data_IF_736952393527
#
_entry.id   IF_736952393527
#
_cell.length_a   1.000
_cell.length_b   1.000
_cell.length_c   1.000
_cell.angle_alpha   90.00
_cell.angle_beta   90.00
_cell.angle_gamma   90.00
#
_symmetry.space_group_name_H-M   'P 1'
#
loop_
_entity.id
_entity.type
_entity.pdbx_description
1 polymer ?
#
# COMPACT_ATOMS: atom_id res chain seq x y z
N UNK A 1 32.32 19.53 -27.69
CA UNK A 1 31.21 18.30 -27.53
C UNK A 1 30.70 18.07 -26.18
N UNK A 2 29.44 19.07 -26.23
CA UNK A 2 28.92 18.83 -24.83
C UNK A 2 27.89 17.75 -24.70
N UNK A 3 28.50 16.72 -23.47
CA UNK A 3 27.70 15.75 -23.65
C UNK A 3 26.13 15.77 -23.05
N UNK A 4 25.11 16.01 -23.82
CA UNK A 4 24.10 17.00 -23.09
C UNK A 4 23.45 15.29 -22.64
N UNK A 5 23.59 15.05 -21.13
CA UNK A 5 23.30 13.80 -20.45
C UNK A 5 21.66 14.61 -20.15
N UNK A 6 21.02 13.63 -20.93
CA UNK A 6 19.43 13.41 -21.14
C UNK A 6 19.38 12.15 -19.43
N UNK A 7 18.98 13.46 -18.45
CA UNK A 7 18.92 12.83 -16.77
C UNK A 7 16.87 12.50 -17.11
N UNK A 8 16.80 11.04 -17.00
CA UNK A 8 15.08 10.85 -16.64
C UNK A 8 14.26 12.15 -15.82
N UNK A 9 14.73 12.90 -14.97
CA UNK A 9 14.17 14.12 -14.32
C UNK A 9 13.89 15.18 -15.77
N UNK A 10 14.43 15.35 -16.66
CA UNK A 10 14.50 16.12 -18.05
C UNK A 10 13.06 15.81 -18.78
N UNK A 11 12.50 14.52 -18.64
CA UNK A 11 11.51 14.20 -19.40
C UNK A 11 9.85 14.41 -18.64
N UNK A 12 10.12 14.71 -17.54
CA UNK A 12 8.84 15.02 -16.46
C UNK A 12 8.24 14.40 -15.58
N UNK A 13 9.03 12.92 -14.66
CA UNK A 13 8.54 12.23 -13.69
C UNK A 13 9.79 12.75 -12.94
N UNK A 14 9.70 13.24 -11.71
CA UNK A 14 10.37 13.44 -10.38
C UNK A 14 9.91 12.04 -9.63
N UNK A 15 10.68 11.32 -9.32
CA UNK A 15 10.66 10.17 -9.03
C UNK A 15 11.05 10.08 -7.04
N UNK A 16 11.62 11.14 -7.38
CA UNK A 16 12.31 11.63 -5.51
C UNK A 16 10.93 11.42 -4.52
N UNK A 17 9.78 12.18 -4.60
CA UNK A 17 8.21 12.39 -4.09
C UNK A 17 8.04 10.90 -3.89
N UNK A 18 7.65 10.02 -5.21
CA UNK A 18 7.14 8.33 -5.27
C UNK A 18 8.24 7.27 -4.47
N UNK A 19 9.26 7.61 -4.03
CA UNK A 19 10.28 6.84 -3.64
C UNK A 19 10.14 7.16 -2.21
N UNK A 20 10.30 8.34 -1.96
CA UNK A 20 9.70 9.23 -0.14
C UNK A 20 8.60 8.00 -0.05
N UNK A 21 7.37 8.00 -0.55
CA UNK A 21 5.62 7.50 -0.41
C UNK A 21 6.47 6.36 -0.47
N UNK A 22 6.79 5.31 -1.18
CA UNK A 22 7.01 3.87 -1.13
C UNK A 22 7.94 3.42 0.22
N UNK A 23 9.10 4.25 0.58
CA UNK A 23 9.05 3.69 0.92
C UNK A 23 8.49 3.71 2.85
N UNK A 24 8.19 4.99 2.91
CA UNK A 24 7.07 5.33 4.07
C UNK A 24 5.97 3.73 4.31
N UNK A 25 5.28 3.83 3.12
CA UNK A 25 4.86 2.33 2.69
C UNK A 25 5.25 0.99 3.62
N UNK A 26 6.45 1.26 3.13
CA UNK A 26 7.30 0.19 3.44
C UNK A 26 7.49 0.06 4.98
N UNK A 27 7.60 1.08 5.54
CA UNK A 27 8.01 0.87 7.19
C UNK A 27 6.68 0.87 7.54
N UNK A 28 5.62 1.34 7.49
CA UNK A 28 4.72 1.52 7.70
C UNK A 28 4.09 -0.17 7.69
N UNK A 29 4.11 -0.96 6.65
CA UNK A 29 4.28 -2.62 6.26
C UNK A 29 4.95 -3.47 7.59
N UNK A 30 5.91 -2.78 7.84
CA UNK A 30 6.61 -3.52 8.39
C UNK A 30 6.63 -3.63 10.11
N UNK A 31 5.58 -2.83 10.21
CA UNK A 31 4.82 -3.01 11.78
C UNK A 31 4.32 -4.32 11.83
N UNK A 32 3.56 -4.47 10.80
CA UNK A 32 3.13 -5.90 10.74
C UNK A 32 3.17 -7.01 10.49
N UNK A 33 5.14 -7.06 10.23
CA UNK A 33 5.17 -8.16 9.69
C UNK A 33 4.83 -9.38 9.99
N UNK A 34 4.75 -9.57 11.07
CA UNK A 34 4.71 -10.72 12.46
C UNK A 34 3.09 -11.31 12.31
N UNK A 35 2.12 -10.68 11.50
CA UNK A 35 0.56 -10.55 11.66
C UNK A 35 0.43 -12.32 11.03
N UNK A 36 1.01 -12.61 10.04
CA UNK A 36 1.07 -13.81 9.14
C UNK A 36 1.36 -14.94 10.16
N UNK A 37 2.12 -14.84 11.12
CA UNK A 37 3.11 -15.61 11.76
C UNK A 37 1.16 -16.56 12.52
N UNK A 38 0.06 -15.99 12.99
CA UNK A 38 -0.66 -16.85 13.66
C UNK A 38 -1.25 -17.60 12.82
N UNK A 39 -1.40 -18.03 11.37
CA UNK A 39 -1.75 -18.61 10.67
C UNK A 39 -0.55 -19.43 9.41
N UNK A 40 1.15 -19.99 10.14
CA UNK A 40 1.77 -20.67 9.66
C UNK A 40 2.42 -20.06 8.57
N UNK A 41 2.22 -18.24 8.33
CA UNK A 41 3.22 -17.61 7.30
C UNK A 41 4.42 -16.93 7.53
N UNK A 42 5.31 -16.92 6.99
CA UNK A 42 6.13 -15.98 7.75
C UNK A 42 6.67 -15.07 6.51
N UNK A 43 7.05 -13.49 6.33
CA UNK A 43 7.44 -12.59 5.77
C UNK A 43 8.89 -12.96 5.06
N UNK A 44 9.38 -12.68 4.13
CA UNK A 44 10.49 -13.11 3.77
C UNK A 44 11.31 -11.25 3.27
N UNK A 45 12.18 -11.10 4.63
CA UNK A 45 12.48 -9.74 4.50
C UNK A 45 12.99 -9.13 3.46
N UNK A 46 14.15 -10.37 2.41
CA UNK A 46 14.62 -8.88 1.52
C UNK A 46 13.85 -9.08 0.24
N UNK A 47 12.76 -9.40 -0.01
CA UNK A 47 11.52 -9.61 -1.13
C UNK A 47 10.98 -8.20 -0.82
N UNK A 48 11.65 -7.31 0.00
CA UNK A 48 10.47 -5.70 0.01
C UNK A 48 10.96 -4.89 -0.97
N UNK A 49 10.20 -4.56 -1.60
CA UNK A 49 10.83 -3.34 -2.86
C UNK A 49 11.14 -4.32 -4.03
N UNK A 50 11.10 -5.40 -3.68
CA UNK A 50 11.19 -6.19 -5.47
C UNK A 50 10.35 -6.41 -6.31
N UNK A 51 10.94 -6.74 -7.32
CA UNK A 51 9.52 -7.32 -8.25
C UNK A 51 8.66 -8.24 -7.90
N UNK A 52 8.51 -8.86 -6.83
CA UNK A 52 7.70 -9.63 -6.21
C UNK A 52 8.13 -9.38 -4.66
N UNK A 53 6.85 -9.54 -3.69
CA UNK A 53 6.56 -9.89 -2.32
C UNK A 53 6.59 -11.28 -2.00
N UNK A 54 7.67 -11.69 -1.32
CA UNK A 54 7.34 -13.20 -0.88
C UNK A 54 6.60 -13.53 0.85
N UNK A 55 5.70 -14.15 0.73
CA UNK A 55 5.21 -15.34 1.83
C UNK A 55 5.76 -16.44 1.34
N UNK A 56 6.07 -17.12 2.81
CA UNK A 56 6.63 -18.36 2.99
C UNK A 56 5.60 -18.92 4.10
N UNK A 57 5.02 -19.75 3.84
CA UNK A 57 4.03 -21.37 4.34
C UNK A 57 5.56 -21.99 5.07
N UNK A 58 5.38 -22.29 7.07
CA UNK A 58 6.25 -22.89 7.54
C UNK A 58 5.53 -23.79 8.11
N UNK A 59 4.29 -23.46 8.38
CA UNK A 59 3.37 -24.72 9.05
C UNK A 59 2.75 -25.61 7.99
N UNK A 60 2.88 -26.99 7.95
CA UNK A 60 1.89 -28.03 7.35
C UNK A 60 0.51 -28.06 8.42
N UNK A 61 -0.55 -27.74 7.36
CA UNK A 61 -1.41 -28.22 7.82
C UNK A 61 -2.46 -29.63 7.59
N UNK A 62 -2.90 -30.04 8.37
CA UNK A 62 -3.68 -31.69 8.58
C UNK A 62 -4.98 -31.73 7.36
N UNK A 63 -4.97 -30.30 6.66
CA UNK A 63 -6.23 -30.22 5.72
C UNK A 63 -5.77 -29.31 4.36
N UNK A 64 -6.35 -29.75 3.70
CA UNK A 64 -6.03 -28.83 2.23
C UNK A 64 -6.39 -27.20 2.37
N UNK A 65 -5.20 -26.38 1.37
CA UNK A 65 -4.74 -25.28 1.83
C UNK A 65 -5.71 -24.42 0.52
N UNK A 66 -6.28 -23.44 0.71
CA UNK A 66 -6.56 -22.67 -0.06
C UNK A 66 -6.40 -21.82 0.47
N UNK A 67 -5.59 -20.52 -1.14
CA UNK A 67 -6.11 -19.11 -0.94
C UNK A 67 -7.01 -18.40 -2.20
N UNK A 68 -7.33 -17.35 -1.26
CA UNK A 68 -7.81 -16.27 -1.95
C UNK A 68 -7.72 -14.99 -2.30
N UNK A 69 -8.05 -14.16 -3.78
CA UNK A 69 -7.81 -13.48 -3.46
C UNK A 69 -8.26 -12.38 -4.32
N UNK A 70 -8.57 -10.57 -3.76
CA UNK A 70 -9.50 -9.48 -3.81
C UNK A 70 -8.90 -8.52 -3.92
N UNK A 71 -9.17 -7.56 -5.28
CA UNK A 71 -8.77 -6.47 -5.41
C UNK A 71 -9.85 -5.66 -5.43
N UNK A 72 -10.00 -4.35 -4.64
CA UNK A 72 -11.11 -3.69 -4.67
C UNK A 72 -10.49 -2.06 -5.02
N UNK A 73 -11.19 -1.53 -5.47
CA UNK A 73 -10.58 0.22 -5.81
C UNK A 73 -11.80 1.00 -5.23
N UNK A 74 -11.90 2.06 -4.38
CA UNK A 74 -12.27 2.83 -3.76
C UNK A 74 -13.45 3.27 -4.26
N UNK A 75 -13.14 3.82 -5.91
CA UNK A 75 -13.97 4.78 -6.63
C UNK A 75 -14.09 5.92 -6.13
N UNK A 76 -14.97 6.62 -7.03
CA UNK A 76 -14.69 8.40 -6.89
C UNK A 76 -14.95 9.00 -5.42
N UNK A 77 -14.54 8.09 -4.58
CA UNK A 77 -14.76 8.96 -3.16
C UNK A 77 -13.16 9.47 -2.84
N UNK A 78 -12.38 9.25 -3.50
CA UNK A 78 -10.67 9.86 -3.24
C UNK A 78 -11.00 11.33 -3.82
N UNK A 79 -11.90 11.62 -5.20
CA UNK A 79 -11.76 12.41 -5.74
C UNK A 79 -13.10 14.09 -4.26
N UNK A 80 -13.64 13.29 -3.52
CA UNK A 80 -14.26 13.63 -2.25
C UNK A 80 -13.79 14.42 -1.56
N UNK A 81 -12.41 13.48 -1.19
CA UNK A 81 -11.39 13.42 -0.23
C UNK A 81 -10.26 14.83 -0.98
N UNK A 82 -9.81 14.73 -2.45
CA UNK A 82 -8.85 15.92 -2.81
C UNK A 82 -9.85 17.41 -2.58
N UNK A 83 -11.23 17.10 -3.01
CA UNK A 83 -11.90 18.38 -2.73
C UNK A 83 -12.12 18.84 -1.48
N UNK A 84 -12.23 17.90 -0.41
CA UNK A 84 -12.28 18.56 1.12
C UNK A 84 -10.86 19.10 1.29
N UNK A 85 -9.90 18.61 0.92
CA UNK A 85 -8.86 19.15 1.22
C UNK A 85 -8.15 20.33 0.20
N UNK A 86 -8.61 20.44 -0.60
CA UNK A 86 -8.50 22.26 -0.89
C UNK A 86 -9.93 23.12 -0.71
N UNK A 87 -11.16 22.83 -0.15
CA UNK A 87 -11.81 23.89 0.70
C UNK A 87 -11.36 23.92 1.58
N UNK A 88 -11.17 23.19 2.85
CA UNK A 88 -10.90 23.03 3.89
C UNK A 88 -9.57 22.69 4.44
N UNK A 89 -8.88 23.07 3.55
CA UNK A 89 -7.14 22.78 4.10
C UNK A 89 -7.07 21.61 5.22
N UNK A 90 -8.18 20.37 5.09
CA UNK A 90 -7.78 19.06 6.29
C UNK A 90 -8.08 17.75 4.96
N UNK A 91 -6.92 16.80 5.77
CA UNK A 91 -6.61 15.60 5.17
C UNK A 91 -7.65 14.92 5.49
N UNK A 92 -8.27 13.99 4.49
CA UNK A 92 -9.35 12.67 4.82
C UNK A 92 -8.46 11.44 4.10
N UNK A 93 -7.48 11.95 3.98
CA UNK A 93 -6.89 10.53 3.69
C UNK A 93 -6.30 9.67 4.30
N UNK A 94 -6.50 9.36 5.34
CA UNK A 94 -6.56 8.62 6.79
C UNK A 94 -8.11 8.42 6.01
N UNK A 95 -8.84 8.47 5.90
CA UNK A 95 -10.07 7.75 6.08
C UNK A 95 -10.50 7.44 4.33
N UNK A 96 -9.99 8.03 3.57
CA UNK A 96 -9.87 7.21 2.04
C UNK A 96 -8.85 5.90 2.89
N UNK A 97 -8.01 5.46 3.26
CA UNK A 97 -7.11 4.83 3.25
C UNK A 97 -7.97 3.51 3.95
N UNK A 98 -8.65 3.86 5.23
CA UNK A 98 -9.69 3.04 5.74
C UNK A 98 -10.91 2.71 5.02
N UNK A 99 -11.04 2.96 4.37
CA UNK A 99 -12.20 2.76 3.62
C UNK A 99 -11.98 1.72 2.73
N UNK A 100 -10.93 2.10 1.45
CA UNK A 100 -10.07 1.21 0.68
C UNK A 100 -9.60 -0.15 1.59
N UNK A 101 -9.53 -0.33 2.58
CA UNK A 101 -8.59 -1.65 3.52
C UNK A 101 -10.01 -2.34 4.22
N UNK A 102 -11.02 -1.21 4.29
CA UNK A 102 -12.16 -1.98 5.06
C UNK A 102 -12.93 -2.83 3.91
N UNK A 103 -12.64 -2.45 2.34
CA UNK A 103 -13.70 -2.88 1.27
C UNK A 103 -13.09 -3.96 1.00
N UNK A 104 -11.84 -4.38 0.98
CA UNK A 104 -11.08 -5.74 0.54
C UNK A 104 -11.19 -6.74 1.73
N UNK A 105 -10.80 -6.29 2.89
CA UNK A 105 -11.07 -7.51 4.04
C UNK A 105 -12.52 -7.60 4.15
N UNK A 106 -13.58 -6.80 4.58
CA UNK A 106 -14.71 -7.49 4.87
C UNK A 106 -15.12 -8.21 3.04
N UNK A 107 -14.47 -8.08 1.85
CA UNK A 107 -15.03 -9.25 1.05
C UNK A 107 -14.13 -10.16 1.36
N UNK A 108 -13.16 -10.17 1.86
CA UNK A 108 -12.43 -11.60 1.84
C UNK A 108 -12.90 -12.66 2.95
N UNK A 109 -13.01 -11.66 3.98
CA UNK A 109 -13.60 -12.08 5.46
C UNK A 109 -14.87 -13.20 4.90
N UNK A 110 -16.35 -12.89 3.94
CA UNK A 110 -16.82 -14.10 3.61
C UNK A 110 -16.46 -15.42 3.25
N UNK A 111 -14.60 -15.75 2.76
CA UNK A 111 -14.64 -16.34 2.32
C UNK A 111 -13.40 -17.58 2.82
N UNK A 112 -12.72 -16.11 3.35
CA UNK A 112 -11.50 -16.57 3.46
C UNK A 112 -10.76 -15.67 4.89
N UNK A 113 -9.89 -16.03 5.82
CA UNK A 113 -9.43 -15.13 6.60
C UNK A 113 -7.85 -14.28 5.83
N UNK A 114 -7.80 -12.75 5.77
CA UNK A 114 -7.12 -11.85 5.15
C UNK A 114 -5.62 -12.43 5.79
N UNK A 115 -4.85 -12.52 5.06
CA UNK A 115 -3.56 -12.90 5.26
C UNK A 115 -2.63 -11.63 4.76
N UNK A 116 -2.30 -10.84 3.51
CA UNK A 116 -1.94 -9.76 3.27
C UNK A 116 -2.66 -9.08 2.46
N UNK A 117 -2.09 -7.46 2.32
CA UNK A 117 -3.34 -6.59 1.48
C UNK A 117 -1.82 -6.20 0.82
N UNK A 118 -1.87 -5.31 -0.42
CA UNK A 118 -1.15 -4.61 -1.13
C UNK A 118 -1.99 -3.41 -1.38
N UNK A 119 -1.51 -2.36 -1.82
CA UNK A 119 -1.39 -1.43 -2.41
C UNK A 119 -1.18 -0.82 -3.68
N UNK A 120 -2.14 -0.69 -4.92
CA UNK A 120 -1.73 -0.11 -5.68
C UNK A 120 -2.37 1.42 -6.11
N UNK A 121 -1.05 2.44 -6.39
CA UNK A 121 -2.13 3.60 -6.30
C UNK A 121 -1.38 4.50 -7.84
N UNK A 122 -2.66 4.91 -8.45
CA UNK A 122 -2.03 5.53 -9.75
C UNK A 122 -2.53 7.17 -9.28
N UNK A 123 -1.62 7.96 -9.79
CA UNK A 123 -1.80 9.29 -9.53
C UNK A 123 -1.53 9.97 -11.42
N UNK A 124 -2.36 11.20 -11.25
CA UNK A 124 -1.76 11.58 -13.20
C UNK A 124 -0.56 12.50 -13.06
N UNK A 125 -0.04 12.95 -12.04
CA UNK A 125 1.45 13.27 -12.02
C UNK A 125 1.91 13.36 -10.59
N UNK A 126 3.56 13.02 -10.38
CA UNK A 126 4.49 12.89 -9.38
C UNK A 126 4.30 14.37 -8.33
N UNK A 127 3.64 15.92 -9.03
CA UNK A 127 3.60 16.07 -8.28
C UNK A 127 1.95 16.12 -6.68
N UNK A 128 1.50 15.25 -7.00
CA UNK A 128 0.38 14.27 -6.34
C UNK A 128 1.38 14.10 -4.96
N UNK A 129 2.53 13.49 -4.84
CA UNK A 129 3.24 13.03 -3.70
C UNK A 129 4.03 14.14 -3.06
N UNK A 130 4.14 15.60 -3.40
CA UNK A 130 4.47 16.88 -2.74
C UNK A 130 3.69 17.31 -1.57
N UNK A 131 2.78 16.58 -1.59
CA UNK A 131 1.81 16.76 -0.09
C UNK A 131 2.11 15.73 1.01
N UNK A 132 3.22 16.23 1.47
CA UNK A 132 3.65 15.35 2.55
C UNK A 132 2.38 14.69 3.40
N UNK A 133 1.60 15.88 3.98
CA UNK A 133 0.84 15.01 5.23
C UNK A 133 -0.24 14.49 4.36
N UNK A 134 -0.98 14.28 3.28
CA UNK A 134 -1.67 13.54 2.36
C UNK A 134 -0.96 11.80 2.19
N UNK A 135 0.11 12.01 1.81
CA UNK A 135 0.82 10.87 1.51
C UNK A 135 1.34 9.64 3.41
N UNK A 136 1.75 10.80 4.29
CA UNK A 136 1.86 10.35 5.63
C UNK A 136 0.53 10.10 6.15
N UNK A 137 -0.98 10.45 6.08
CA UNK A 137 -2.02 10.38 6.22
C UNK A 137 -2.69 8.50 5.64
N UNK A 138 -1.85 8.37 4.01
CA UNK A 138 -2.47 7.43 3.21
C UNK A 138 -1.67 6.02 3.93
N UNK A 139 -0.24 6.51 4.33
CA UNK A 139 0.94 5.52 4.34
C UNK A 139 0.10 4.76 5.81
N UNK A 140 0.37 5.44 6.78
CA UNK A 140 0.28 5.26 8.34
C UNK A 140 -1.36 4.16 8.85
N UNK A 141 -2.54 4.64 7.83
CA UNK A 141 -3.64 3.95 8.20
C UNK A 141 -3.81 2.38 8.02
N UNK A 142 -2.78 2.15 7.00
CA UNK A 142 -2.56 0.75 6.90
C UNK A 142 -1.97 0.46 8.12
N UNK A 143 -1.06 0.45 8.95
CA UNK A 143 -0.83 0.06 10.22
C UNK A 143 -2.19 0.08 11.66
N UNK A 144 -3.28 1.07 11.67
CA UNK A 144 -4.10 0.78 12.43
C UNK A 144 -5.33 0.22 11.89
N UNK A 145 -5.52 0.18 11.09
CA UNK A 145 -6.54 -1.22 10.83
C UNK A 145 -5.54 -2.81 10.14
N UNK A 146 -4.68 -2.49 9.98
CA UNK A 146 -3.84 -3.75 10.09
C UNK A 146 -3.60 -4.14 11.44
N UNK A 147 -3.41 -3.58 12.59
CA UNK A 147 -3.48 -4.03 13.91
C UNK A 147 -4.42 -5.25 14.51
N UNK A 148 -5.40 -5.34 13.82
CA UNK A 148 -6.73 -6.67 14.12
C UNK A 148 -5.63 -7.99 13.68
N UNK A 149 -4.93 -8.00 12.74
CA UNK A 149 -3.80 -9.54 12.56
C UNK A 149 -3.63 -9.55 10.88
N UNK A 150 -3.96 -8.30 10.28
CA UNK A 150 -3.87 -8.47 8.88
C UNK A 150 -2.44 -7.96 8.43
N UNK A 151 -1.34 -8.63 7.74
CA UNK A 151 -0.55 -7.88 7.41
C UNK A 151 -0.70 -7.10 6.14
N UNK A 152 -0.15 -5.48 6.54
CA UNK A 152 0.39 -4.91 5.42
C UNK A 152 1.18 -5.11 4.71
N UNK A 153 1.06 -5.23 2.43
CA UNK A 153 1.98 -5.36 2.03
C UNK A 153 2.61 -4.32 1.29
N UNK A 154 3.53 -4.42 0.64
CA UNK A 154 4.18 -3.28 -0.24
C UNK A 154 3.03 -2.50 -0.96
N UNK A 155 3.29 -1.27 -1.31
CA UNK A 155 2.76 0.10 -2.00
C UNK A 155 3.72 -0.41 -3.31
N UNK A 156 2.61 -0.39 -4.57
CA UNK A 156 3.02 -0.27 -6.03
C UNK A 156 2.35 0.56 -6.35
N UNK A 157 3.58 1.47 -7.11
CA UNK A 157 3.27 2.67 -8.12
C UNK A 157 3.30 2.54 -9.21
N UNK A 158 2.31 2.92 -10.35
CA UNK A 158 3.16 2.80 -11.97
C UNK A 158 4.32 3.71 -11.91
N UNK A 159 5.34 3.88 -12.72
CA UNK A 159 6.50 4.03 -13.33
C UNK A 159 6.09 5.09 -14.13
#
# INVERSE_FOLDING_TARGET
MQTNTMTYAGVGVDYDPIDRFKRLCQIAALRTAHNPMRLGFRDVPWSRGESAYLLEQYMSFAAEQRLAFVEEGLGTKELVAADMLRLTSTSFYRNIAQCGLAMIVNDMATLALPLVVSMYLATGSSEWFKNERRCIDLAEVRMHACSRGVRGGAARLPS
#
